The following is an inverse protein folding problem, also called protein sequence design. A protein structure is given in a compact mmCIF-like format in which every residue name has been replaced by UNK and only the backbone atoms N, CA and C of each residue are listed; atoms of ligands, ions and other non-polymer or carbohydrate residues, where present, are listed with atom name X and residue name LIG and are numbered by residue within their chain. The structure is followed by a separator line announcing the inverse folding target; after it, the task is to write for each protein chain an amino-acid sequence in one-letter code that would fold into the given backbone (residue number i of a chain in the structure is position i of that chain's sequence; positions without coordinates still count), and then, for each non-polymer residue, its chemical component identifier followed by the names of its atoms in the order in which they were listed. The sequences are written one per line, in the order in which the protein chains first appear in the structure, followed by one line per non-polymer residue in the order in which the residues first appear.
data_IF_041072167783
#
_entry.id   IF_041072167783
#
_cell.length_a   1.000
_cell.length_b   1.000
_cell.length_c   1.000
_cell.angle_alpha   90.00
_cell.angle_beta   90.00
_cell.angle_gamma   90.00
#
_symmetry.space_group_name_H-M   'P 1'
#
loop_
_entity.id
_entity.type
_entity.pdbx_description
1 polymer ?
#
# COMPACT_ATOMS: atom_id res chain seq x y z
N UNK A 1 -5.49 30.85 -7.23
CA UNK A 1 -7.11 30.79 -6.76
C UNK A 1 -6.51 31.44 -5.25
N UNK A 2 -7.25 32.63 -5.34
CA UNK A 2 -7.07 33.05 -3.76
C UNK A 2 -7.51 32.16 -2.66
N UNK A 3 -6.93 31.21 -1.61
CA UNK A 3 -7.91 30.79 -0.80
C UNK A 3 -8.16 31.63 0.28
N UNK A 4 -9.61 31.32 -0.11
CA UNK A 4 -10.44 31.87 1.32
C UNK A 4 -10.77 31.22 2.52
N UNK A 5 -10.55 31.58 3.71
CA UNK A 5 -10.02 31.10 4.89
C UNK A 5 -11.69 31.21 5.39
N UNK A 6 -11.79 30.02 5.98
CA UNK A 6 -13.44 30.31 6.64
C UNK A 6 -13.01 30.10 8.18
N UNK A 7 -13.84 30.37 8.62
CA UNK A 7 -13.33 30.12 10.35
C UNK A 7 -14.18 29.17 11.09
N UNK A 8 -13.99 28.13 11.77
CA UNK A 8 -14.85 27.12 12.30
C UNK A 8 -14.63 27.36 13.86
N UNK A 9 -16.29 27.66 14.41
CA UNK A 9 -15.72 27.18 15.67
C UNK A 9 -16.08 25.42 16.43
N UNK A 10 -15.52 25.32 17.31
CA UNK A 10 -15.68 24.06 17.84
C UNK A 10 -15.28 23.66 19.10
N UNK A 11 -16.17 22.95 19.84
CA UNK A 11 -16.23 22.58 21.04
C UNK A 11 -15.50 21.29 21.70
N UNK A 12 -14.60 21.72 22.71
CA UNK A 12 -13.69 20.25 22.96
C UNK A 12 -13.69 20.30 24.45
N UNK A 13 -13.19 18.97 25.09
CA UNK A 13 -13.54 19.19 26.21
C UNK A 13 -11.95 19.34 27.15
N UNK A 14 -12.27 20.36 28.24
CA UNK A 14 -11.22 21.33 28.99
C UNK A 14 -9.85 20.53 29.34
N UNK A 15 -9.75 19.24 29.29
CA UNK A 15 -8.94 18.19 29.05
C UNK A 15 -7.51 18.50 27.95
N UNK A 16 -8.40 18.14 27.04
CA UNK A 16 -7.97 18.64 26.05
C UNK A 16 -7.03 19.74 25.56
N UNK A 17 -7.81 20.57 25.79
CA UNK A 17 -7.39 21.98 25.74
C UNK A 17 -6.28 22.38 26.02
N UNK A 18 -6.52 21.93 27.49
CA UNK A 18 -5.19 22.06 28.37
C UNK A 18 -3.89 21.47 27.63
N UNK A 19 -4.40 19.72 27.60
CA UNK A 19 -2.65 19.65 26.79
C UNK A 19 -1.94 19.98 25.61
N UNK A 20 -3.21 20.66 24.79
CA UNK A 20 -2.88 21.21 23.56
C UNK A 20 -1.94 22.59 23.89
N UNK A 21 -2.78 23.54 24.74
CA UNK A 21 -1.64 24.45 24.90
C UNK A 21 -0.22 24.28 25.55
N UNK A 22 -0.46 23.01 26.59
CA UNK A 22 0.83 22.50 27.02
C UNK A 22 1.62 22.16 26.08
N UNK A 23 1.55 21.62 25.41
CA UNK A 23 2.43 21.31 24.24
C UNK A 23 2.90 22.03 23.13
N UNK A 24 1.63 23.34 22.75
CA UNK A 24 2.03 24.63 22.37
C UNK A 24 3.32 25.32 22.98
N UNK A 25 2.72 25.56 24.21
CA UNK A 25 3.83 26.52 24.83
C UNK A 25 5.40 25.84 25.38
N UNK A 26 5.54 24.16 25.25
CA UNK A 26 7.09 23.77 24.89
C UNK A 26 7.43 23.94 24.17
N UNK A 27 6.84 23.76 22.83
CA UNK A 27 7.30 23.64 21.34
C UNK A 27 7.32 25.22 21.27
N UNK A 28 6.85 26.07 21.61
CA UNK A 28 7.02 27.29 20.85
C UNK A 28 6.08 28.04 19.65
N UNK A 29 4.80 26.84 19.60
CA UNK A 29 3.82 26.78 18.54
C UNK A 29 2.42 27.39 18.58
N UNK A 30 2.11 28.42 17.42
CA UNK A 30 0.68 29.04 17.31
C UNK A 30 0.08 27.84 17.49
N UNK A 31 -1.19 27.71 18.45
CA UNK A 31 -2.31 26.67 18.09
C UNK A 31 -2.91 26.80 17.17
N UNK A 32 -3.24 27.62 16.31
CA UNK A 32 -3.91 27.58 15.17
C UNK A 32 -2.96 26.88 14.00
N UNK A 33 -1.30 26.83 14.20
CA UNK A 33 -0.75 26.20 13.44
C UNK A 33 -0.46 24.74 13.95
N UNK A 34 -0.67 24.52 15.23
CA UNK A 34 -1.15 23.17 15.69
C UNK A 34 -2.06 22.39 15.15
N UNK A 35 -3.26 23.17 15.48
CA UNK A 35 -4.56 22.31 14.91
C UNK A 35 -4.51 21.98 13.33
N UNK A 36 -4.25 23.15 12.58
CA UNK A 36 -3.82 23.20 11.17
C UNK A 36 -3.19 22.45 10.75
N UNK A 37 -2.25 21.74 11.26
CA UNK A 37 -0.70 20.71 10.89
C UNK A 37 -1.54 19.45 11.09
N UNK A 38 -2.23 19.02 12.45
CA UNK A 38 -3.33 18.05 12.88
C UNK A 38 -4.22 18.26 12.13
N UNK A 39 -4.97 18.52 11.21
CA UNK A 39 -6.24 18.70 10.20
C UNK A 39 -5.61 18.14 9.25
N UNK A 40 -4.92 18.55 8.28
CA UNK A 40 -3.94 18.36 7.48
C UNK A 40 -3.67 16.75 7.77
N UNK A 41 -2.89 16.31 8.85
CA UNK A 41 -2.40 15.07 8.95
C UNK A 41 -3.59 13.86 8.65
N UNK A 42 -4.72 14.57 10.05
CA UNK A 42 -5.90 13.56 9.54
C UNK A 42 -6.06 13.72 7.89
N UNK A 43 -6.32 14.58 7.38
CA UNK A 43 -6.76 14.25 6.02
C UNK A 43 -6.07 13.67 5.20
N UNK A 44 -4.75 13.64 5.28
CA UNK A 44 -3.96 13.12 4.41
C UNK A 44 -3.95 11.44 5.01
N UNK A 45 -3.67 11.44 5.86
CA UNK A 45 -4.07 9.77 6.31
C UNK A 45 -5.41 8.65 6.13
N UNK A 46 -6.52 9.74 6.23
CA UNK A 46 -7.69 9.30 5.74
C UNK A 46 -7.87 9.09 4.04
N UNK A 47 -7.48 9.97 3.28
CA UNK A 47 -7.18 9.64 1.76
C UNK A 47 -6.49 8.50 1.43
N UNK A 48 -5.61 8.26 2.33
CA UNK A 48 -4.38 6.94 2.20
C UNK A 48 -5.12 5.44 2.53
N UNK A 49 -5.81 5.74 3.48
CA UNK A 49 -6.96 4.43 4.15
C UNK A 49 -7.88 4.42 2.90
N UNK A 50 -8.27 5.36 2.50
CA UNK A 50 -9.86 5.44 1.57
C UNK A 50 -8.92 4.77 0.18
N UNK A 51 -7.90 5.17 -0.60
CA UNK A 51 -6.83 4.33 -1.52
C UNK A 51 -6.74 3.22 -1.26
N UNK A 52 -6.10 2.31 -0.02
CA UNK A 52 -6.35 1.41 0.20
C UNK A 52 -7.19 0.35 0.12
N UNK A 53 -8.46 0.71 0.87
CA UNK A 53 -9.67 0.25 1.08
C UNK A 53 -10.32 -0.35 -0.27
N UNK A 54 -9.89 0.66 -1.12
CA UNK A 54 -10.38 0.39 -3.01
C UNK A 54 -10.02 -0.11 -3.45
N UNK A 55 -8.43 -0.31 -3.47
CA UNK A 55 -7.04 -1.61 -3.71
C UNK A 55 -7.91 -2.69 -3.66
N UNK A 56 -7.93 -2.76 -1.72
CA UNK A 56 -8.22 -4.34 -1.28
C UNK A 56 -9.71 -4.81 -1.99
N UNK A 57 -10.67 -4.03 -2.06
CA UNK A 57 -11.92 -4.25 -2.61
C UNK A 57 -11.91 -4.29 -4.53
N UNK A 58 -10.67 -3.90 -5.21
CA UNK A 58 -10.65 -4.11 -6.52
C UNK A 58 -9.83 -5.45 -6.22
N UNK A 59 -8.86 -6.15 -5.23
CA UNK A 59 -8.34 -7.21 -5.75
C UNK A 59 -9.30 -8.07 -5.34
N UNK A 60 -10.34 -7.74 -4.11
CA UNK A 60 -10.95 -8.96 -4.46
C UNK A 60 -12.01 -9.21 -5.08
N UNK A 61 -12.73 -8.13 -5.62
CA UNK A 61 -13.36 -7.94 -7.38
C UNK A 61 -13.19 -9.04 -8.11
N UNK A 62 -11.58 -8.83 -8.51
CA UNK A 62 -10.60 -9.16 -9.59
C UNK A 62 -10.01 -10.60 -8.94
N UNK A 63 -10.20 -11.69 -8.04
CA UNK A 63 -9.58 -12.52 -7.53
C UNK A 63 -9.87 -13.77 -8.27
N UNK A 64 -11.02 -14.12 -8.61
CA UNK A 64 -11.12 -14.91 -9.58
C UNK A 64 -10.92 -14.90 -11.18
N UNK A 65 -10.66 -13.92 -11.51
CA UNK A 65 -9.38 -13.12 -12.97
C UNK A 65 -8.62 -13.61 -12.70
N UNK A 66 -7.85 -13.19 -11.38
CA UNK A 66 -6.30 -12.90 -10.82
C UNK A 66 -5.71 -14.36 -11.32
N UNK A 67 -6.68 -15.03 -10.21
CA UNK A 67 -6.33 -16.26 -10.55
C UNK A 67 -6.19 -17.64 -11.75
N UNK A 68 -7.33 -16.93 -12.69
CA UNK A 68 -7.31 -17.77 -14.04
C UNK A 68 -5.95 -17.66 -14.77
N UNK A 69 -5.78 -16.04 -14.72
CA UNK A 69 -4.32 -15.18 -15.85
C UNK A 69 -3.49 -15.81 -15.03
N UNK A 70 -3.26 -15.80 -13.40
CA UNK A 70 -2.04 -16.53 -13.42
C UNK A 70 -1.60 -17.93 -13.73
N UNK A 71 -2.96 -18.80 -13.55
CA UNK A 71 -2.93 -20.35 -13.68
C UNK A 71 -2.74 -20.56 -15.26
N UNK A 72 -3.09 -19.61 -16.71
CA UNK A 72 -2.94 -19.72 -18.00
C UNK A 72 -1.37 -19.32 -18.15
N UNK A 73 -1.12 -20.47 -18.95
CA UNK A 73 -0.22 -20.59 -19.79
C UNK A 73 0.92 -21.80 -18.52
N UNK A 74 0.57 -21.66 -17.22
CA UNK A 74 1.38 -23.05 -16.30
C UNK A 74 1.61 -24.43 -16.99
N UNK A 75 0.62 -25.07 -17.63
CA UNK A 75 0.54 -26.31 -17.79
C UNK A 75 1.61 -26.18 -19.23
N UNK A 76 1.53 -25.20 -20.28
CA UNK A 76 2.56 -24.99 -21.35
C UNK A 76 4.23 -24.83 -20.42
N UNK A 77 4.14 -23.80 -19.77
CA UNK A 77 5.38 -23.56 -19.15
C UNK A 77 6.25 -25.19 -18.42
N UNK A 78 5.59 -25.66 -17.64
CA UNK A 78 5.74 -27.32 -16.85
C UNK A 78 5.96 -28.07 -18.36
N UNK A 79 5.20 -28.32 -19.46
CA UNK A 79 5.62 -28.87 -20.31
C UNK A 79 7.05 -28.71 -20.71
N UNK A 80 7.41 -27.34 -21.18
CA UNK A 80 8.40 -26.80 -22.00
C UNK A 80 9.55 -27.25 -20.76
N UNK A 81 9.72 -27.22 -19.23
CA UNK A 81 10.72 -27.16 -18.58
C UNK A 81 10.87 -28.73 -18.34
N UNK A 82 9.85 -29.64 -18.62
CA UNK A 82 10.04 -31.41 -18.28
C UNK A 82 10.61 -31.58 -19.65
N UNK A 83 10.44 -31.18 -21.21
CA UNK A 83 11.14 -31.16 -22.14
C UNK A 83 12.26 -31.29 -22.00
N UNK A 84 12.94 -29.54 -21.74
CA UNK A 84 14.47 -29.23 -21.25
C UNK A 84 15.23 -29.67 -20.39
N UNK A 85 14.48 -30.36 -19.20
CA UNK A 85 14.84 -31.24 -18.25
C UNK A 85 15.56 -32.35 -18.66
N UNK A 86 14.77 -33.26 -19.67
CA UNK A 86 14.40 -34.39 -20.19
C UNK A 86 16.31 -34.52 -21.23
N UNK A 87 16.03 -33.15 -21.66
CA UNK A 87 17.15 -33.14 -23.08
C UNK A 87 18.58 -33.21 -22.30
N UNK A 88 18.92 -32.24 -20.96
CA UNK A 88 19.91 -31.99 -20.20
C UNK A 88 20.44 -33.15 -19.90
N UNK A 89 19.59 -34.02 -19.42
CA UNK A 89 19.73 -35.70 -18.54
C UNK A 89 20.41 -36.64 -20.00
N UNK A 90 19.76 -36.29 -21.34
CA UNK A 90 20.35 -37.24 -22.18
C UNK A 90 21.78 -36.25 -22.46
N UNK A 91 22.02 -35.24 -22.73
CA UNK A 91 23.34 -34.57 -23.21
C UNK A 91 24.33 -35.30 -21.90
N UNK A 92 24.12 -35.40 -20.69
CA UNK A 92 24.84 -35.54 -19.60
C UNK A 92 25.04 -36.89 -19.69
N UNK A 93 24.66 -38.34 -20.34
CA UNK A 93 24.63 -39.54 -20.44
C UNK A 93 25.16 -39.19 -21.63
N UNK A 94 25.53 -38.94 -22.85
CA UNK A 94 26.38 -39.22 -23.97
C UNK A 94 27.32 -38.59 -23.61
N UNK A 95 27.96 -37.79 -22.72
CA UNK A 95 29.51 -37.27 -21.94
C UNK A 95 29.73 -38.42 -21.56
N UNK A 96 28.82 -39.04 -20.56
CA UNK A 96 29.60 -40.13 -19.76
C UNK A 96 29.60 -41.55 -20.46
N UNK A 97 29.61 -41.91 -21.34
CA UNK A 97 29.73 -42.67 -22.45
C UNK A 97 30.94 -42.54 -23.48
N UNK A 98 31.37 -41.40 -23.43
CA UNK A 98 32.54 -40.95 -24.15
C UNK A 98 33.68 -40.98 -23.72
N UNK A 99 33.88 -41.29 -22.44
CA UNK A 99 35.28 -41.61 -21.49
C UNK A 99 34.86 -42.95 -21.29
#
# INVERSE_FOLDING_TARGET
MLLENRKISIELPECVLEEIKSYCKNNNQKRNDFLMQAIKFYLKEMKKQEVRNHLRDGYKKMAGLNQQLADEGLSSECYSYLCYEQRLVECEKIESKKG
#
